data_IF_840030006165
#
_entry.id   IF_840030006165
#
_cell.length_a   1.000
_cell.length_b   1.000
_cell.length_c   1.000
_cell.angle_alpha   90.00
_cell.angle_beta   90.00
_cell.angle_gamma   90.00
#
_symmetry.space_group_name_H-M   'P 1'
#
loop_
_entity.id
_entity.type
_entity.pdbx_description
1 polymer ?
2 polymer ?
3 polymer ?
4 non-polymer ?
5 water ?
#
# COMPACT_ATOMS: atom_id res chain seq x y z
N UNK A 1 19.59 -9.26 1.31
CA UNK A 1 18.50 -9.30 2.27
C UNK A 1 17.30 -10.18 1.90
N UNK A 2 16.28 -10.18 2.77
CA UNK A 2 15.08 -10.97 2.53
C UNK A 2 14.25 -10.38 1.39
N UNK A 3 13.50 -11.25 0.70
CA UNK A 3 12.62 -10.79 -0.36
C UNK A 3 11.26 -11.47 -0.22
N UNK A 4 10.26 -10.87 -0.85
CA UNK A 4 8.89 -11.33 -0.72
C UNK A 4 8.20 -11.21 -2.07
N UNK A 5 7.20 -12.05 -2.28
CA UNK A 5 6.25 -11.90 -3.36
C UNK A 5 4.86 -11.91 -2.75
N UNK A 6 3.98 -11.02 -3.24
CA UNK A 6 2.64 -10.87 -2.68
C UNK A 6 1.67 -10.52 -3.78
N UNK A 7 0.49 -11.14 -3.75
CA UNK A 7 -0.64 -10.74 -4.59
C UNK A 7 -1.80 -10.22 -3.74
N UNK A 8 -2.40 -9.10 -4.16
CA UNK A 8 -3.53 -8.47 -3.49
C UNK A 8 -4.70 -8.47 -4.45
N UNK A 9 -5.87 -8.91 -3.98
CA UNK A 9 -7.09 -8.96 -4.80
C UNK A 9 -8.22 -8.26 -4.07
N UNK A 10 -9.04 -7.50 -4.81
CA UNK A 10 -10.21 -6.86 -4.24
C UNK A 10 -11.40 -7.07 -5.16
N UNK A 11 -12.52 -7.51 -4.60
CA UNK A 11 -13.76 -7.78 -5.33
C UNK A 11 -14.86 -7.00 -4.64
N UNK A 12 -15.57 -6.17 -5.40
CA UNK A 12 -16.54 -5.23 -4.86
C UNK A 12 -17.86 -5.44 -5.61
N UNK A 13 -18.85 -6.00 -4.94
CA UNK A 13 -20.16 -6.17 -5.58
C UNK A 13 -20.74 -4.80 -5.90
N UNK A 14 -21.40 -4.68 -7.04
CA UNK A 14 -22.13 -3.47 -7.41
C UNK A 14 -23.54 -3.91 -7.74
N UNK A 15 -24.44 -3.94 -6.76
CA UNK A 15 -25.77 -4.51 -6.99
C UNK A 15 -26.55 -3.69 -8.01
N UNK A 16 -27.01 -4.38 -9.07
CA UNK A 16 -27.69 -3.75 -10.18
C UNK A 16 -26.81 -2.92 -11.11
N UNK A 17 -25.49 -3.00 -10.98
CA UNK A 17 -24.56 -2.25 -11.80
C UNK A 17 -23.57 -3.19 -12.49
N UNK A 18 -24.03 -4.37 -12.88
CA UNK A 18 -23.14 -5.34 -13.49
C UNK A 18 -22.29 -6.07 -12.47
N UNK A 19 -21.35 -6.85 -13.00
CA UNK A 19 -20.55 -7.77 -12.20
C UNK A 19 -19.64 -7.00 -11.20
N UNK A 20 -19.02 -7.70 -10.26
CA UNK A 20 -18.25 -6.99 -9.25
C UNK A 20 -16.95 -6.47 -9.84
N UNK A 21 -16.59 -5.24 -9.48
CA UNK A 21 -15.29 -4.71 -9.82
C UNK A 21 -14.21 -5.60 -9.24
N UNK A 22 -13.24 -5.99 -10.06
CA UNK A 22 -12.17 -6.88 -9.64
C UNK A 22 -10.83 -6.28 -10.04
N UNK A 23 -9.94 -6.10 -9.05
CA UNK A 23 -8.65 -5.47 -9.23
C UNK A 23 -7.60 -6.35 -8.55
N UNK A 24 -6.62 -6.82 -9.32
CA UNK A 24 -5.53 -7.64 -8.79
C UNK A 24 -4.20 -6.94 -9.02
N UNK A 25 -3.29 -7.06 -8.05
CA UNK A 25 -1.98 -6.43 -8.10
C UNK A 25 -0.94 -7.38 -7.52
N UNK A 26 0.18 -7.56 -8.23
CA UNK A 26 1.27 -8.39 -7.75
C UNK A 26 2.47 -7.51 -7.45
N UNK A 27 3.21 -7.86 -6.39
CA UNK A 27 4.41 -7.14 -5.98
C UNK A 27 5.57 -8.10 -5.79
N UNK A 28 6.78 -7.61 -6.05
CA UNK A 28 7.98 -8.19 -5.47
C UNK A 28 8.56 -7.14 -4.54
N UNK A 29 8.78 -7.50 -3.29
CA UNK A 29 9.13 -6.53 -2.23
C UNK A 29 8.13 -5.39 -2.32
N UNK A 30 8.56 -4.13 -2.40
CA UNK A 30 7.66 -3.00 -2.51
C UNK A 30 7.61 -2.45 -3.94
N UNK A 31 7.75 -3.33 -4.93
CA UNK A 31 7.73 -2.97 -6.34
C UNK A 31 6.58 -3.69 -7.01
N UNK A 32 5.66 -2.95 -7.61
CA UNK A 32 4.56 -3.56 -8.34
C UNK A 32 5.06 -4.05 -9.71
N UNK A 33 4.67 -5.26 -10.09
CA UNK A 33 5.06 -5.78 -11.40
C UNK A 33 3.93 -6.29 -12.29
N UNK A 34 2.74 -6.60 -11.75
CA UNK A 34 1.61 -6.93 -12.61
C UNK A 34 0.32 -6.33 -12.07
N UNK A 35 -0.70 -6.30 -12.92
CA UNK A 35 -1.99 -5.84 -12.45
C UNK A 35 -3.06 -6.45 -13.35
N UNK A 36 -4.26 -6.55 -12.79
CA UNK A 36 -5.47 -6.83 -13.57
C UNK A 36 -6.58 -5.94 -13.03
N UNK A 37 -7.33 -5.33 -13.94
CA UNK A 37 -8.44 -4.47 -13.55
C UNK A 37 -9.61 -4.83 -14.47
N UNK A 38 -10.67 -5.36 -13.86
CA UNK A 38 -11.84 -5.80 -14.62
C UNK A 38 -12.39 -4.68 -15.49
N UNK A 39 -12.33 -3.43 -14.99
CA UNK A 39 -12.88 -2.31 -15.74
C UNK A 39 -11.93 -1.78 -16.80
N UNK A 40 -10.68 -2.23 -16.82
CA UNK A 40 -9.70 -1.73 -17.76
C UNK A 40 -9.93 -2.32 -19.16
N UNK A 41 -9.55 -1.55 -20.17
CA UNK A 41 -9.82 -1.91 -21.56
C UNK A 41 -9.20 -3.25 -21.94
N UNK A 42 -8.03 -3.55 -21.39
CA UNK A 42 -7.25 -4.71 -21.82
C UNK A 42 -7.99 -6.02 -21.58
N UNK A 43 -8.53 -6.21 -20.37
CA UNK A 43 -9.02 -7.52 -19.91
C UNK A 43 -7.93 -8.59 -19.91
N UNK A 44 -6.71 -8.18 -19.58
CA UNK A 44 -5.61 -9.12 -19.48
C UNK A 44 -4.74 -8.73 -18.30
N UNK A 45 -4.05 -9.72 -17.73
CA UNK A 45 -2.95 -9.40 -16.83
C UNK A 45 -1.93 -8.57 -17.60
N UNK A 46 -1.71 -7.33 -17.15
CA UNK A 46 -0.76 -6.45 -17.79
C UNK A 46 0.53 -6.33 -16.97
N UNK A 47 1.66 -6.07 -17.62
CA UNK A 47 2.93 -5.87 -16.89
C UNK A 47 3.05 -4.44 -16.38
N UNK A 48 3.81 -4.30 -15.29
CA UNK A 48 3.89 -3.02 -14.61
C UNK A 48 5.29 -2.71 -14.12
N UNK A 49 6.25 -3.59 -14.35
CA UNK A 49 7.66 -3.34 -14.06
C UNK A 49 8.46 -3.70 -15.31
N UNK A 50 9.57 -3.01 -15.56
CA UNK A 50 10.30 -3.26 -16.82
C UNK A 50 10.70 -4.72 -17.00
N UNK A 51 11.24 -5.35 -15.95
CA UNK A 51 11.87 -6.67 -16.08
C UNK A 51 10.90 -7.82 -16.26
N UNK A 52 9.60 -7.62 -16.09
CA UNK A 52 8.63 -8.69 -16.32
C UNK A 52 8.13 -8.67 -17.74
N UNK A 53 8.43 -7.61 -18.49
CA UNK A 53 7.84 -7.46 -19.81
C UNK A 53 8.40 -8.50 -20.80
N UNK A 54 9.61 -9.02 -20.54
CA UNK A 54 10.23 -10.01 -21.42
C UNK A 54 9.46 -11.34 -21.45
N UNK A 55 8.66 -11.62 -20.42
CA UNK A 55 7.92 -12.88 -20.36
C UNK A 55 7.09 -13.09 -21.61
N UNK A 56 7.06 -14.33 -22.08
CA UNK A 56 6.46 -14.65 -23.34
C UNK A 56 4.96 -14.62 -23.29
N UNK A 57 4.31 -14.76 -24.45
CA UNK A 57 2.83 -14.78 -24.47
C UNK A 57 2.20 -15.97 -23.73
N UNK A 58 2.94 -17.06 -23.48
CA UNK A 58 2.36 -18.12 -22.67
C UNK A 58 2.18 -17.64 -21.24
N UNK A 59 3.19 -16.93 -20.71
CA UNK A 59 3.10 -16.37 -19.37
C UNK A 59 1.88 -15.48 -19.23
N UNK A 60 1.69 -14.54 -20.16
CA UNK A 60 0.56 -13.63 -20.06
C UNK A 60 -0.75 -14.32 -20.36
N UNK A 61 -0.71 -15.44 -21.08
CA UNK A 61 -1.97 -16.12 -21.37
C UNK A 61 -2.47 -16.87 -20.14
N UNK A 62 -1.58 -17.58 -19.48
CA UNK A 62 -1.84 -18.27 -18.24
C UNK A 62 -2.37 -17.27 -17.22
N UNK A 63 -1.47 -16.40 -16.72
CA UNK A 63 -1.81 -15.40 -15.71
C UNK A 63 -3.15 -14.73 -15.98
N UNK A 64 -3.47 -14.44 -17.23
CA UNK A 64 -4.74 -13.77 -17.49
C UNK A 64 -5.90 -14.64 -17.05
N UNK A 65 -5.88 -15.93 -17.41
CA UNK A 65 -7.05 -16.73 -17.10
C UNK A 65 -7.08 -17.15 -15.63
N UNK A 66 -5.92 -17.45 -15.05
CA UNK A 66 -5.86 -17.71 -13.61
C UNK A 66 -6.41 -16.54 -12.79
N UNK A 67 -5.88 -15.34 -13.02
CA UNK A 67 -6.36 -14.18 -12.29
C UNK A 67 -7.84 -13.95 -12.57
N UNK A 68 -8.34 -14.37 -13.73
CA UNK A 68 -9.78 -14.26 -13.98
C UNK A 68 -10.56 -15.30 -13.19
N UNK A 69 -9.98 -16.50 -13.01
CA UNK A 69 -10.63 -17.53 -12.22
C UNK A 69 -10.87 -17.06 -10.80
N UNK A 70 -9.78 -16.74 -10.09
CA UNK A 70 -9.81 -16.10 -8.79
C UNK A 70 -10.92 -15.05 -8.70
N UNK A 71 -11.08 -14.27 -9.77
CA UNK A 71 -12.17 -13.30 -9.85
C UNK A 71 -13.53 -13.98 -9.77
N UNK A 72 -13.69 -15.10 -10.48
CA UNK A 72 -14.99 -15.77 -10.48
C UNK A 72 -15.28 -16.43 -9.13
N UNK A 73 -14.26 -17.03 -8.51
CA UNK A 73 -14.43 -17.48 -7.13
C UNK A 73 -14.93 -16.33 -6.24
N UNK A 74 -14.26 -15.18 -6.30
CA UNK A 74 -14.72 -14.04 -5.50
C UNK A 74 -16.13 -13.64 -5.87
N UNK A 75 -16.56 -13.98 -7.07
CA UNK A 75 -17.90 -13.61 -7.50
C UNK A 75 -18.95 -14.47 -6.82
N UNK A 76 -18.71 -15.78 -6.72
CA UNK A 76 -19.63 -16.63 -5.97
C UNK A 76 -19.57 -16.28 -4.48
N UNK A 77 -18.36 -16.32 -3.91
CA UNK A 77 -18.16 -16.02 -2.50
C UNK A 77 -18.88 -14.75 -2.05
N UNK A 78 -18.97 -13.73 -2.91
CA UNK A 78 -19.72 -12.55 -2.50
C UNK A 78 -21.17 -12.92 -2.19
N UNK A 79 -21.74 -13.85 -2.95
CA UNK A 79 -23.11 -14.26 -2.68
C UNK A 79 -23.21 -15.17 -1.47
N UNK A 80 -22.29 -16.13 -1.36
CA UNK A 80 -22.26 -17.03 -0.21
C UNK A 80 -22.13 -16.25 1.10
N UNK A 81 -21.09 -15.41 1.22
CA UNK A 81 -20.88 -14.65 2.46
C UNK A 81 -22.06 -13.73 2.78
N UNK A 82 -22.69 -13.16 1.76
CA UNK A 82 -23.94 -12.41 1.96
C UNK A 82 -24.97 -13.23 2.73
N UNK A 83 -25.04 -14.53 2.46
CA UNK A 83 -25.97 -15.38 3.14
C UNK A 83 -25.53 -15.66 4.55
N UNK A 84 -24.29 -16.13 4.72
CA UNK A 84 -23.73 -16.35 6.06
C UNK A 84 -24.02 -15.18 7.00
N UNK A 85 -23.83 -13.96 6.51
CA UNK A 85 -24.01 -12.80 7.37
C UNK A 85 -25.42 -12.22 7.29
N UNK A 86 -26.31 -12.89 6.55
CA UNK A 86 -27.73 -12.53 6.49
C UNK A 86 -27.90 -11.09 6.01
N UNK A 87 -27.23 -10.77 4.91
CA UNK A 87 -27.25 -9.40 4.43
C UNK A 87 -28.11 -9.30 3.19
N UNK A 88 -28.61 -8.10 2.95
CA UNK A 88 -29.48 -7.91 1.81
C UNK A 88 -28.69 -7.95 0.51
N UNK A 89 -29.42 -8.07 -0.59
CA UNK A 89 -28.89 -8.10 -1.95
C UNK A 89 -28.71 -6.69 -2.54
N UNK A 90 -29.02 -5.64 -1.78
CA UNK A 90 -28.93 -4.26 -2.23
C UNK A 90 -27.63 -3.58 -1.87
N UNK A 91 -26.88 -4.13 -0.93
CA UNK A 91 -25.67 -3.48 -0.49
C UNK A 91 -24.44 -3.93 -1.25
N UNK A 92 -23.46 -3.03 -1.29
CA UNK A 92 -22.15 -3.32 -1.86
C UNK A 92 -21.23 -3.91 -0.78
N UNK A 93 -20.55 -5.00 -1.11
CA UNK A 93 -19.65 -5.66 -0.15
C UNK A 93 -18.31 -5.95 -0.82
N UNK A 94 -17.31 -6.22 0.01
CA UNK A 94 -15.92 -6.27 -0.43
C UNK A 94 -15.25 -7.51 0.13
N UNK A 95 -14.66 -8.31 -0.75
CA UNK A 95 -13.78 -9.41 -0.37
C UNK A 95 -12.37 -8.99 -0.72
N UNK A 96 -11.41 -9.30 0.14
CA UNK A 96 -10.01 -8.97 -0.08
C UNK A 96 -9.15 -10.18 0.28
N UNK A 97 -8.19 -10.50 -0.60
CA UNK A 97 -7.32 -11.65 -0.40
C UNK A 97 -5.87 -11.20 -0.56
N UNK A 98 -5.03 -11.65 0.35
CA UNK A 98 -3.60 -11.43 0.26
C UNK A 98 -2.88 -12.75 0.44
N UNK A 99 -1.98 -13.09 -0.48
CA UNK A 99 -1.12 -14.26 -0.27
C UNK A 99 0.23 -14.05 -0.93
N UNK A 100 1.21 -14.86 -0.50
CA UNK A 100 2.54 -14.80 -1.07
C UNK A 100 3.51 -15.60 -0.22
N UNK A 101 4.81 -15.32 -0.41
CA UNK A 101 5.87 -16.07 0.27
C UNK A 101 7.12 -15.22 0.42
N UNK A 102 7.94 -15.58 1.40
CA UNK A 102 9.20 -14.90 1.70
C UNK A 102 10.37 -15.87 1.57
N UNK A 103 11.50 -15.35 1.08
CA UNK A 103 12.75 -16.09 0.93
C UNK A 103 13.87 -15.27 1.55
N UNK A 104 14.98 -15.96 1.86
CA UNK A 104 16.17 -15.29 2.36
C UNK A 104 17.12 -14.89 1.25
N UNK A 105 18.26 -14.32 1.65
CA UNK A 105 19.24 -13.90 0.65
C UNK A 105 19.63 -15.04 -0.28
N UNK A 106 19.62 -16.28 0.20
CA UNK A 106 20.06 -17.41 -0.62
C UNK A 106 18.94 -18.08 -1.39
N UNK A 107 17.73 -17.51 -1.38
CA UNK A 107 16.63 -18.07 -2.12
C UNK A 107 15.88 -19.19 -1.43
N UNK A 108 16.10 -19.39 -0.13
CA UNK A 108 15.41 -20.44 0.60
C UNK A 108 14.11 -19.93 1.19
N UNK A 109 13.07 -20.76 1.14
CA UNK A 109 11.76 -20.44 1.69
C UNK A 109 11.85 -20.04 3.16
N UNK A 110 11.16 -18.95 3.51
CA UNK A 110 11.03 -18.53 4.90
C UNK A 110 9.63 -18.62 5.46
N UNK A 111 8.60 -18.35 4.64
CA UNK A 111 7.25 -18.04 5.11
C UNK A 111 6.31 -18.06 3.94
N UNK A 112 5.12 -18.61 4.16
CA UNK A 112 4.01 -18.48 3.25
C UNK A 112 2.86 -17.87 4.02
N UNK A 113 1.90 -17.24 3.34
CA UNK A 113 0.75 -16.67 4.02
C UNK A 113 -0.41 -16.58 3.06
N UNK A 114 -1.61 -16.72 3.61
CA UNK A 114 -2.85 -16.34 2.94
C UNK A 114 -3.78 -15.75 3.98
N UNK A 115 -4.46 -14.66 3.63
CA UNK A 115 -5.41 -14.04 4.54
C UNK A 115 -6.56 -13.47 3.72
N UNK A 116 -7.76 -13.68 4.22
CA UNK A 116 -8.97 -13.20 3.56
C UNK A 116 -9.72 -12.26 4.51
N UNK A 117 -10.42 -11.30 3.90
CA UNK A 117 -11.20 -10.33 4.66
C UNK A 117 -12.55 -10.17 3.97
N UNK A 118 -13.54 -9.76 4.77
CA UNK A 118 -14.85 -9.45 4.26
C UNK A 118 -15.26 -8.11 4.85
N UNK A 119 -15.67 -7.19 3.97
CA UNK A 119 -16.02 -5.82 4.34
C UNK A 119 -14.94 -5.18 5.23
N UNK A 120 -13.67 -5.46 4.91
CA UNK A 120 -12.55 -4.87 5.61
C UNK A 120 -12.25 -5.42 6.99
N UNK A 121 -12.86 -6.55 7.36
CA UNK A 121 -12.58 -7.25 8.62
C UNK A 121 -12.02 -8.64 8.32
N UNK A 122 -11.13 -9.12 9.20
CA UNK A 122 -10.65 -10.50 9.16
C UNK A 122 -11.78 -11.46 8.91
N UNK A 123 -11.60 -12.37 7.94
CA UNK A 123 -12.53 -13.47 7.70
C UNK A 123 -11.87 -14.80 8.02
N UNK A 124 -10.90 -15.25 7.22
CA UNK A 124 -10.19 -16.49 7.50
C UNK A 124 -8.74 -16.31 7.05
N UNK A 125 -7.84 -16.94 7.79
CA UNK A 125 -6.42 -16.88 7.47
C UNK A 125 -5.78 -18.25 7.64
N UNK A 126 -4.77 -18.52 6.80
CA UNK A 126 -3.95 -19.71 6.91
C UNK A 126 -2.92 -19.51 8.00
N UNK A 127 -2.71 -20.54 8.81
CA UNK A 127 -1.78 -20.38 9.92
C UNK A 127 -0.33 -20.47 9.46
N UNK A 128 0.57 -19.98 10.31
CA UNK A 128 1.98 -19.90 9.95
C UNK A 128 2.53 -21.26 9.52
N UNK A 129 2.08 -22.33 10.17
CA UNK A 129 2.52 -23.71 9.87
C UNK A 129 2.01 -24.22 8.53
N UNK A 130 1.18 -23.47 7.82
CA UNK A 130 0.59 -23.81 6.53
C UNK A 130 -0.27 -25.08 6.54
N UNK A 131 -0.64 -25.58 7.73
CA UNK A 131 -1.47 -26.79 7.78
C UNK A 131 -2.92 -26.51 8.14
N UNK A 132 -3.18 -25.53 9.01
CA UNK A 132 -4.47 -25.27 9.60
C UNK A 132 -4.92 -23.83 9.36
N UNK A 133 -6.20 -23.57 9.64
CA UNK A 133 -6.88 -22.30 9.38
C UNK A 133 -7.39 -21.69 10.66
N UNK A 134 -7.40 -20.36 10.72
CA UNK A 134 -8.10 -19.60 11.76
C UNK A 134 -9.23 -18.80 11.13
N UNK A 135 -10.47 -19.15 11.48
CA UNK A 135 -11.63 -18.35 11.11
C UNK A 135 -11.85 -17.26 12.16
N UNK A 136 -12.32 -16.10 11.70
CA UNK A 136 -12.45 -14.94 12.57
C UNK A 136 -13.71 -14.99 13.41
N UNK A 137 -14.74 -15.68 12.94
CA UNK A 137 -16.01 -15.70 13.62
C UNK A 137 -16.74 -16.96 13.17
N UNK A 138 -18.00 -17.10 13.57
CA UNK A 138 -18.72 -18.34 13.39
C UNK A 138 -19.14 -18.56 11.94
N UNK A 139 -19.39 -17.48 11.20
CA UNK A 139 -19.69 -17.63 9.78
C UNK A 139 -18.46 -18.14 9.01
N UNK A 140 -17.30 -17.54 9.27
CA UNK A 140 -16.08 -17.98 8.63
C UNK A 140 -15.72 -19.41 9.02
N UNK A 141 -16.27 -19.93 10.11
CA UNK A 141 -15.99 -21.31 10.50
C UNK A 141 -16.70 -22.28 9.57
N UNK A 142 -17.83 -21.86 9.00
CA UNK A 142 -18.44 -22.63 7.93
C UNK A 142 -17.44 -22.85 6.78
N UNK A 143 -16.78 -21.77 6.32
CA UNK A 143 -15.77 -21.94 5.27
C UNK A 143 -14.63 -22.84 5.72
N UNK A 144 -14.13 -22.64 6.95
CA UNK A 144 -13.03 -23.46 7.44
C UNK A 144 -13.38 -24.94 7.39
N UNK A 145 -14.65 -25.30 7.60
CA UNK A 145 -15.04 -26.69 7.53
C UNK A 145 -15.07 -27.17 6.08
N UNK A 146 -15.57 -26.33 5.16
CA UNK A 146 -15.52 -26.65 3.73
C UNK A 146 -14.08 -26.88 3.28
N UNK A 147 -13.15 -26.02 3.72
CA UNK A 147 -11.79 -26.08 3.22
C UNK A 147 -11.01 -27.21 3.87
N UNK A 148 -11.30 -27.49 5.14
CA UNK A 148 -10.77 -28.71 5.74
C UNK A 148 -11.28 -29.94 5.02
N UNK A 149 -12.52 -29.89 4.54
CA UNK A 149 -13.03 -31.01 3.73
C UNK A 149 -12.17 -31.22 2.49
N UNK A 150 -12.14 -30.23 1.60
CA UNK A 150 -11.53 -30.31 0.27
C UNK A 150 -10.03 -30.16 0.29
N UNK A 151 -9.41 -30.17 1.47
CA UNK A 151 -7.95 -30.17 1.61
C UNK A 151 -7.29 -29.02 0.88
N UNK A 152 -7.98 -27.86 0.85
CA UNK A 152 -7.40 -26.67 0.23
C UNK A 152 -6.05 -26.33 0.85
N UNK A 153 -5.88 -26.55 2.16
CA UNK A 153 -4.64 -26.17 2.80
C UNK A 153 -3.44 -26.86 2.18
N UNK A 154 -3.62 -28.09 1.70
CA UNK A 154 -2.51 -28.85 1.16
C UNK A 154 -2.23 -28.47 -0.28
N UNK A 155 -3.27 -28.28 -1.08
CA UNK A 155 -3.08 -27.73 -2.42
C UNK A 155 -2.47 -26.33 -2.35
N UNK A 156 -2.90 -25.53 -1.37
CA UNK A 156 -2.37 -24.17 -1.25
C UNK A 156 -0.93 -24.20 -0.77
N UNK A 157 -0.63 -25.06 0.20
CA UNK A 157 0.76 -25.19 0.63
C UNK A 157 1.67 -25.47 -0.56
N UNK A 158 1.16 -26.21 -1.55
CA UNK A 158 1.95 -26.51 -2.74
C UNK A 158 2.52 -25.23 -3.32
N UNK A 159 1.64 -24.25 -3.55
CA UNK A 159 2.04 -22.96 -4.10
C UNK A 159 2.96 -22.22 -3.14
N UNK A 160 2.55 -22.08 -1.87
CA UNK A 160 3.18 -21.10 -1.00
C UNK A 160 4.62 -21.47 -0.61
N UNK A 161 4.97 -22.76 -0.62
CA UNK A 161 6.37 -23.13 -0.41
C UNK A 161 7.03 -23.73 -1.65
N UNK A 162 6.30 -23.84 -2.78
CA UNK A 162 6.80 -24.41 -4.01
C UNK A 162 6.79 -23.49 -5.21
N UNK A 163 5.67 -23.44 -5.94
CA UNK A 163 5.59 -22.57 -7.11
C UNK A 163 6.04 -21.15 -6.79
N UNK A 164 5.51 -20.61 -5.69
CA UNK A 164 5.79 -19.23 -5.29
C UNK A 164 7.29 -19.00 -5.11
N UNK A 165 7.95 -19.87 -4.34
CA UNK A 165 9.37 -19.68 -4.05
C UNK A 165 10.21 -19.81 -5.31
N UNK A 166 9.77 -20.60 -6.30
CA UNK A 166 10.60 -20.69 -7.48
C UNK A 166 10.43 -19.45 -8.35
N UNK A 167 9.19 -19.02 -8.59
CA UNK A 167 9.00 -17.85 -9.45
C UNK A 167 9.50 -16.57 -8.81
N UNK A 168 9.38 -16.43 -7.49
CA UNK A 168 10.05 -15.31 -6.84
C UNK A 168 11.52 -15.30 -7.23
N UNK A 169 12.15 -16.48 -7.23
CA UNK A 169 13.58 -16.59 -7.43
C UNK A 169 13.96 -16.26 -8.88
N UNK A 170 13.06 -16.55 -9.82
CA UNK A 170 13.24 -16.12 -11.20
C UNK A 170 13.16 -14.60 -11.31
N UNK A 171 11.96 -14.04 -11.01
CA UNK A 171 11.77 -12.59 -10.99
C UNK A 171 12.94 -11.86 -10.35
N UNK A 172 13.42 -12.35 -9.21
CA UNK A 172 14.49 -11.65 -8.52
C UNK A 172 15.76 -11.61 -9.34
N UNK A 173 15.86 -12.46 -10.37
CA UNK A 173 16.99 -12.48 -11.26
C UNK A 173 16.68 -11.78 -12.57
N UNK A 174 15.50 -11.99 -13.13
CA UNK A 174 15.07 -11.21 -14.27
C UNK A 174 15.16 -9.71 -14.00
N UNK A 175 15.04 -9.31 -12.73
CA UNK A 175 15.02 -7.90 -12.39
C UNK A 175 16.10 -7.54 -11.40
N UNK A 176 17.21 -8.28 -11.43
CA UNK A 176 18.27 -8.12 -10.43
C UNK A 176 18.82 -6.70 -10.39
N UNK A 177 18.77 -5.98 -11.52
CA UNK A 177 19.24 -4.61 -11.55
C UNK A 177 18.46 -3.74 -10.58
N UNK A 178 17.13 -3.72 -10.72
CA UNK A 178 16.30 -2.83 -9.94
C UNK A 178 15.89 -3.37 -8.57
N UNK A 179 15.74 -4.69 -8.42
CA UNK A 179 15.17 -5.24 -7.18
C UNK A 179 16.17 -5.45 -6.06
N UNK A 180 17.45 -5.67 -6.37
CA UNK A 180 18.40 -5.93 -5.31
C UNK A 180 18.87 -4.65 -4.60
N UNK A 181 18.55 -3.47 -5.15
CA UNK A 181 19.00 -2.20 -4.57
C UNK A 181 18.35 -1.90 -3.21
N UNK A 182 19.13 -1.30 -2.32
CA UNK A 182 18.63 -0.63 -1.13
C UNK A 182 19.09 0.82 -1.18
N UNK A 183 18.13 1.76 -1.18
CA UNK A 183 18.47 3.17 -1.11
C UNK A 183 18.25 3.66 0.30
N UNK A 184 19.27 4.18 0.97
CA UNK A 184 19.10 4.62 2.34
C UNK A 184 18.51 6.03 2.40
N UNK A 185 17.89 6.40 3.52
CA UNK A 185 17.14 7.68 3.56
C UNK A 185 18.07 8.88 3.57
N UNK A 186 17.89 9.78 2.59
CA UNK A 186 18.41 11.13 2.74
C UNK A 186 17.64 11.83 3.86
N UNK A 187 18.36 12.31 4.87
CA UNK A 187 17.73 12.90 6.04
C UNK A 187 18.07 14.39 6.19
N UNK A 188 17.20 15.10 6.90
CA UNK A 188 17.39 16.49 7.27
C UNK A 188 16.23 16.93 8.14
N UNK A 189 16.44 18.02 8.89
CA UNK A 189 15.46 18.53 9.83
C UNK A 189 14.98 19.90 9.36
N UNK A 190 13.78 20.31 9.80
CA UNK A 190 13.32 21.68 9.57
C UNK A 190 12.72 22.24 10.85
N UNK A 191 12.44 23.55 10.81
CA UNK A 191 12.09 24.34 11.99
C UNK A 191 11.09 25.39 11.57
N UNK A 192 9.97 25.48 12.29
CA UNK A 192 8.88 26.39 11.96
C UNK A 192 8.34 27.00 13.23
N UNK A 193 8.58 28.29 13.45
CA UNK A 193 7.92 28.97 14.59
C UNK A 193 6.42 28.92 14.38
N UNK A 194 5.71 28.43 15.40
CA UNK A 194 4.25 28.56 15.37
C UNK A 194 3.81 29.86 16.03
N UNK A 195 4.71 30.52 16.76
CA UNK A 195 4.41 31.74 17.51
C UNK A 195 5.70 32.44 17.91
N UNK A 196 5.68 33.20 19.01
CA UNK A 196 6.91 33.82 19.51
C UNK A 196 7.67 32.91 20.48
N UNK A 197 7.08 31.79 20.90
CA UNK A 197 7.64 30.99 21.98
C UNK A 197 7.55 29.49 21.76
N UNK A 198 6.96 29.02 20.65
CA UNK A 198 6.94 27.60 20.36
C UNK A 198 7.29 27.42 18.89
N UNK A 199 7.86 26.27 18.56
CA UNK A 199 8.16 25.97 17.16
C UNK A 199 8.01 24.48 16.89
N UNK A 200 7.84 24.15 15.59
CA UNK A 200 7.74 22.79 15.09
C UNK A 200 9.08 22.30 14.56
N UNK A 201 9.63 21.26 15.18
CA UNK A 201 10.76 20.55 14.59
C UNK A 201 10.25 19.39 13.74
N UNK A 202 10.66 19.36 12.48
CA UNK A 202 10.23 18.31 11.56
C UNK A 202 11.42 17.53 11.02
N UNK A 203 11.45 16.24 11.33
CA UNK A 203 12.51 15.32 10.95
C UNK A 203 12.10 14.57 9.67
N UNK A 204 12.85 14.76 8.61
CA UNK A 204 12.51 14.21 7.30
C UNK A 204 13.39 13.02 6.92
N UNK A 205 12.82 12.08 6.14
CA UNK A 205 13.57 11.00 5.50
C UNK A 205 13.01 10.81 4.10
N UNK A 206 13.87 10.89 3.09
CA UNK A 206 13.44 10.86 1.70
C UNK A 206 14.25 9.84 0.92
N UNK A 207 13.70 9.45 -0.23
CA UNK A 207 14.40 8.61 -1.18
C UNK A 207 14.81 7.23 -0.70
N UNK A 208 14.19 6.68 0.35
CA UNK A 208 14.65 5.37 0.79
C UNK A 208 13.85 4.24 0.13
N UNK A 209 14.42 3.02 0.21
CA UNK A 209 13.88 1.74 -0.26
C UNK A 209 14.59 0.59 0.44
N UNK A 210 13.85 -0.38 0.96
CA UNK A 210 12.41 -0.55 0.88
C UNK A 210 11.72 0.43 1.83
N UNK A 211 10.40 0.31 2.02
CA UNK A 211 9.65 1.34 2.71
C UNK A 211 9.69 1.23 4.23
N UNK A 212 10.17 0.11 4.77
CA UNK A 212 10.25 -0.04 6.22
C UNK A 212 11.21 0.98 6.81
N UNK A 213 10.80 1.65 7.89
CA UNK A 213 11.63 2.70 8.49
C UNK A 213 11.11 3.01 9.90
N UNK A 214 11.95 3.63 10.72
CA UNK A 214 11.54 4.09 12.03
C UNK A 214 12.09 5.47 12.29
N UNK A 215 11.20 6.34 12.80
CA UNK A 215 11.50 7.70 13.21
C UNK A 215 11.06 7.86 14.65
N UNK A 216 11.95 8.37 15.50
CA UNK A 216 11.62 8.57 16.91
C UNK A 216 12.26 9.86 17.42
N UNK A 217 11.56 10.53 18.34
CA UNK A 217 11.98 11.79 18.93
C UNK A 217 12.41 11.57 20.37
N UNK A 218 13.56 12.11 20.75
CA UNK A 218 14.05 11.99 22.11
C UNK A 218 14.29 13.37 22.74
N UNK A 219 13.84 13.50 23.99
CA UNK A 219 14.04 14.68 24.82
C UNK A 219 15.04 14.34 25.92
N UNK A 220 16.26 14.87 25.80
CA UNK A 220 17.32 14.56 26.75
C UNK A 220 17.55 13.05 26.83
N UNK A 221 17.47 12.38 25.68
CA UNK A 221 17.64 10.95 25.61
C UNK A 221 16.40 10.13 25.89
N UNK A 222 15.28 10.76 26.23
CA UNK A 222 14.04 10.05 26.55
C UNK A 222 13.02 10.22 25.43
N UNK A 223 12.29 9.15 25.14
CA UNK A 223 11.37 9.13 24.01
C UNK A 223 10.08 9.90 24.36
N UNK A 224 9.83 11.00 23.65
CA UNK A 224 8.63 11.79 23.84
C UNK A 224 7.59 11.31 22.83
N UNK A 225 6.47 10.79 23.33
CA UNK A 225 5.29 10.57 22.50
C UNK A 225 4.33 11.75 22.56
N UNK A 226 4.65 12.76 23.38
CA UNK A 226 3.90 14.00 23.47
C UNK A 226 4.20 14.89 22.27
N UNK A 227 3.17 15.47 21.68
CA UNK A 227 3.27 16.39 20.55
C UNK A 227 3.94 15.76 19.33
N UNK A 228 4.14 14.43 19.33
CA UNK A 228 4.81 13.71 18.24
C UNK A 228 3.81 13.40 17.12
N UNK A 229 3.92 14.11 16.00
CA UNK A 229 3.10 13.82 14.84
C UNK A 229 3.90 12.97 13.85
N UNK A 230 3.37 11.81 13.51
CA UNK A 230 4.00 10.89 12.59
C UNK A 230 3.03 10.69 11.43
N UNK A 231 3.52 10.87 10.19
CA UNK A 231 2.68 10.62 9.02
C UNK A 231 2.91 9.19 8.52
N UNK A 232 1.94 8.68 7.76
CA UNK A 232 2.14 7.40 7.08
C UNK A 232 3.28 7.51 6.08
N UNK A 233 4.15 6.50 6.05
CA UNK A 233 5.10 6.38 4.97
C UNK A 233 4.39 6.44 3.62
N UNK A 234 4.96 7.20 2.69
CA UNK A 234 4.28 7.44 1.43
C UNK A 234 5.23 7.22 0.25
N UNK A 235 4.70 6.88 -0.93
CA UNK A 235 5.54 6.65 -2.10
C UNK A 235 5.92 7.97 -2.78
N UNK A 236 7.21 8.13 -3.09
CA UNK A 236 7.62 9.26 -3.90
C UNK A 236 7.00 9.21 -5.30
N UNK A 237 6.70 8.01 -5.79
CA UNK A 237 6.23 7.84 -7.15
C UNK A 237 7.30 7.42 -8.13
N UNK A 238 8.52 7.14 -7.64
CA UNK A 238 9.66 6.78 -8.47
C UNK A 238 10.29 5.47 -7.99
N UNK A 239 9.62 4.76 -7.08
CA UNK A 239 10.16 3.58 -6.44
C UNK A 239 10.72 3.82 -5.05
N UNK A 240 10.79 5.07 -4.61
CA UNK A 240 11.28 5.36 -3.26
C UNK A 240 10.13 5.84 -2.38
N UNK A 241 10.46 6.11 -1.13
CA UNK A 241 9.46 6.46 -0.14
C UNK A 241 9.91 7.69 0.65
N UNK A 242 8.93 8.33 1.31
CA UNK A 242 9.15 9.46 2.19
C UNK A 242 8.43 9.24 3.51
N UNK A 243 8.98 9.84 4.58
CA UNK A 243 8.31 9.88 5.87
C UNK A 243 8.82 11.08 6.66
N UNK A 244 7.95 11.67 7.51
CA UNK A 244 8.43 12.66 8.46
C UNK A 244 7.78 12.48 9.83
N UNK A 245 8.48 13.01 10.84
CA UNK A 245 8.00 13.12 12.20
C UNK A 245 8.25 14.54 12.71
N UNK A 246 7.35 15.00 13.57
CA UNK A 246 7.36 16.37 14.06
C UNK A 246 7.05 16.38 15.56
N UNK A 247 7.67 17.31 16.25
CA UNK A 247 7.39 17.57 17.66
C UNK A 247 7.36 19.08 17.85
N UNK A 248 6.45 19.56 18.69
CA UNK A 248 6.35 20.98 19.01
C UNK A 248 7.14 21.25 20.27
N UNK A 249 8.04 22.23 20.20
CA UNK A 249 9.03 22.41 21.26
C UNK A 249 8.97 23.86 21.73
N UNK A 250 9.44 24.11 22.95
CA UNK A 250 9.52 25.49 23.44
C UNK A 250 10.71 26.19 22.81
N UNK A 251 10.43 27.31 22.14
CA UNK A 251 11.45 28.07 21.43
C UNK A 251 12.62 28.40 22.35
N UNK A 252 13.83 28.11 21.88
CA UNK A 252 15.03 28.23 22.68
C UNK A 252 15.47 26.95 23.35
N UNK A 253 14.65 25.89 23.32
CA UNK A 253 15.05 24.58 23.82
C UNK A 253 15.24 23.56 22.71
N UNK A 254 15.29 23.99 21.45
CA UNK A 254 15.46 23.06 20.35
C UNK A 254 16.67 22.15 20.50
N UNK A 255 17.68 22.53 21.30
CA UNK A 255 18.89 21.72 21.37
C UNK A 255 18.65 20.39 22.09
N UNK A 256 17.65 20.34 22.98
CA UNK A 256 17.48 19.15 23.82
C UNK A 256 16.65 18.06 23.15
N UNK A 257 16.05 18.32 21.99
CA UNK A 257 15.32 17.30 21.25
C UNK A 257 16.16 16.79 20.10
N UNK A 258 16.17 15.47 19.94
CA UNK A 258 16.95 14.78 18.94
C UNK A 258 16.07 13.72 18.27
N UNK A 259 16.26 13.55 16.97
CA UNK A 259 15.45 12.64 16.16
C UNK A 259 16.32 11.49 15.65
N UNK A 260 15.77 10.29 15.65
CA UNK A 260 16.49 9.05 15.37
C UNK A 260 15.85 8.28 14.22
N UNK A 261 16.68 7.90 13.26
CA UNK A 261 16.24 7.28 12.00
C UNK A 261 16.89 5.92 11.87
N UNK A 262 16.07 4.87 11.76
CA UNK A 262 16.55 3.50 11.58
C UNK A 262 16.05 2.93 10.26
N UNK A 263 16.96 2.39 9.47
CA UNK A 263 16.66 1.85 8.15
C UNK A 263 17.75 0.84 7.78
N UNK A 264 17.39 -0.08 6.87
CA UNK A 264 18.27 -1.21 6.58
C UNK A 264 19.53 -0.76 5.86
N UNK A 265 19.43 0.24 5.00
CA UNK A 265 20.57 0.75 4.27
C UNK A 265 21.41 1.72 5.06
N UNK A 266 21.21 1.76 6.38
CA UNK A 266 21.92 2.69 7.24
C UNK A 266 22.88 1.87 8.09
N UNK A 267 24.19 2.07 7.91
CA UNK A 267 25.17 1.36 8.77
C UNK A 267 25.00 1.58 10.26
N UNK A 268 24.68 2.80 10.68
CA UNK A 268 24.34 2.98 12.09
C UNK A 268 23.10 3.88 12.16
N UNK A 269 22.34 3.81 13.25
CA UNK A 269 21.22 4.75 13.45
C UNK A 269 21.63 6.23 13.36
N UNK A 270 21.00 6.95 12.44
CA UNK A 270 21.22 8.37 12.29
C UNK A 270 20.62 9.13 13.48
N UNK A 271 21.35 10.11 13.99
CA UNK A 271 20.89 10.99 15.05
C UNK A 271 21.00 12.44 14.58
N UNK A 272 19.90 13.18 14.66
CA UNK A 272 19.84 14.57 14.18
C UNK A 272 19.38 15.49 15.29
N UNK A 273 19.97 16.69 15.33
CA UNK A 273 19.70 17.69 16.36
C UNK A 273 19.65 19.05 15.71
N UNK A 274 18.70 19.88 16.11
CA UNK A 274 18.70 21.26 15.64
C UNK A 274 19.84 22.02 16.33
N UNK A 275 20.66 22.71 15.54
CA UNK A 275 21.92 23.29 16.00
C UNK A 275 21.84 24.82 16.09
N UNK A 276 21.26 25.34 17.17
CA UNK A 276 21.33 26.78 17.36
C UNK A 276 22.74 27.19 17.80
N UNK A 277 23.17 28.37 17.35
CA UNK A 277 24.39 28.98 17.87
C UNK A 277 24.11 29.77 19.16
N UNK B 1 -17.76 -0.40 9.80
CA UNK B 1 -16.92 -0.97 8.76
C UNK B 1 -16.42 0.12 7.81
N UNK B 2 -16.36 1.39 8.28
CA UNK B 2 -15.99 2.53 7.43
C UNK B 2 -14.86 3.34 8.05
N UNK B 3 -13.83 3.64 7.24
CA UNK B 3 -12.72 4.44 7.71
C UNK B 3 -12.51 5.65 6.82
N UNK B 4 -12.14 6.76 7.42
CA UNK B 4 -12.00 7.92 6.57
C UNK B 4 -10.57 8.05 6.03
N UNK B 5 -10.45 8.52 4.78
CA UNK B 5 -9.11 8.63 4.17
C UNK B 5 -8.22 9.57 4.96
N UNK B 6 -6.95 9.21 5.02
CA UNK B 6 -5.87 10.11 5.41
C UNK B 6 -5.25 10.64 4.13
N UNK B 7 -5.08 11.95 4.04
CA UNK B 7 -4.73 12.61 2.78
C UNK B 7 -3.42 13.35 2.94
N UNK B 8 -2.49 13.12 2.00
CA UNK B 8 -1.19 13.78 2.02
C UNK B 8 -0.90 14.37 0.65
N UNK B 9 -0.51 15.64 0.62
CA UNK B 9 -0.21 16.34 -0.63
C UNK B 9 1.23 16.79 -0.59
N UNK B 10 2.00 16.45 -1.63
CA UNK B 10 3.45 16.61 -1.58
C UNK B 10 4.03 16.42 -2.98
N UNK B 11 5.30 16.78 -3.11
CA UNK B 11 5.99 16.68 -4.39
C UNK B 11 6.96 15.50 -4.36
N UNK B 12 7.19 14.91 -5.54
CA UNK B 12 8.08 13.75 -5.62
C UNK B 12 9.48 14.11 -5.17
N UNK B 13 10.02 15.23 -5.68
CA UNK B 13 11.31 15.81 -5.30
C UNK B 13 11.10 17.13 -4.58
N UNK B 14 12.09 17.60 -3.81
CA UNK B 14 11.95 18.90 -3.13
C UNK B 14 11.65 19.99 -4.14
N UNK B 15 10.77 20.90 -3.75
CA UNK B 15 10.18 21.83 -4.71
C UNK B 15 11.13 22.99 -4.96
N UNK B 16 11.41 23.26 -6.23
CA UNK B 16 12.14 24.45 -6.62
C UNK B 16 11.46 25.01 -7.86
N UNK B 17 11.05 26.27 -7.79
CA UNK B 17 10.12 26.79 -8.81
C UNK B 17 10.80 26.89 -10.17
N UNK B 18 10.02 26.63 -11.21
CA UNK B 18 10.49 26.65 -12.56
C UNK B 18 10.96 25.31 -13.10
N UNK B 19 11.23 24.35 -12.22
CA UNK B 19 11.74 23.03 -12.60
C UNK B 19 10.64 21.97 -12.47
N UNK B 20 10.47 21.20 -13.55
CA UNK B 20 9.56 20.06 -13.55
C UNK B 20 9.70 19.20 -12.30
N UNK B 21 8.56 18.70 -11.84
CA UNK B 21 8.44 17.91 -10.62
C UNK B 21 7.18 17.07 -10.77
N UNK B 22 6.79 16.40 -9.69
CA UNK B 22 5.56 15.64 -9.69
C UNK B 22 4.72 16.01 -8.47
N UNK B 23 3.43 16.23 -8.68
CA UNK B 23 2.51 16.53 -7.61
C UNK B 23 1.82 15.24 -7.20
N UNK B 24 1.92 14.90 -5.92
CA UNK B 24 1.38 13.66 -5.36
C UNK B 24 0.26 13.90 -4.36
N UNK B 25 -0.80 13.12 -4.49
CA UNK B 25 -1.86 13.02 -3.48
C UNK B 25 -1.99 11.56 -3.08
N UNK B 26 -1.60 11.24 -1.84
CA UNK B 26 -1.65 9.89 -1.29
C UNK B 26 -2.81 9.79 -0.29
N UNK B 27 -3.82 8.99 -0.64
CA UNK B 27 -4.95 8.72 0.25
C UNK B 27 -4.83 7.29 0.72
N UNK B 28 -4.75 7.10 2.04
CA UNK B 28 -4.62 5.78 2.61
C UNK B 28 -5.59 5.65 3.77
N UNK B 29 -5.77 4.44 4.27
CA UNK B 29 -6.54 4.22 5.47
C UNK B 29 -8.04 4.18 5.31
N UNK B 30 -8.55 4.17 4.10
CA UNK B 30 -9.98 4.32 3.91
C UNK B 30 -10.64 2.98 3.60
N UNK B 31 -11.90 2.90 3.93
CA UNK B 31 -12.75 1.78 3.62
C UNK B 31 -14.17 2.31 3.68
N UNK B 32 -15.00 2.03 2.65
CA UNK B 32 -14.73 1.21 1.44
C UNK B 32 -13.92 1.86 0.32
N UNK B 33 -13.66 1.11 -0.75
CA UNK B 33 -12.70 1.53 -1.78
C UNK B 33 -13.28 2.53 -2.78
N UNK B 34 -14.59 2.75 -2.75
CA UNK B 34 -15.19 3.80 -3.54
C UNK B 34 -14.73 5.16 -3.04
N UNK B 35 -14.03 5.90 -3.90
CA UNK B 35 -13.42 7.16 -3.51
C UNK B 35 -13.27 8.03 -4.75
N UNK B 36 -13.23 9.35 -4.55
CA UNK B 36 -13.07 10.30 -5.63
C UNK B 36 -11.92 11.24 -5.31
N UNK B 37 -11.00 11.39 -6.26
CA UNK B 37 -9.78 12.18 -6.05
C UNK B 37 -9.53 13.05 -7.27
N UNK B 38 -9.43 14.37 -7.05
CA UNK B 38 -9.06 15.31 -8.11
C UNK B 38 -7.94 16.19 -7.61
N UNK B 39 -6.95 16.43 -8.45
CA UNK B 39 -5.94 17.44 -8.16
C UNK B 39 -6.43 18.79 -8.66
N UNK B 40 -6.11 19.84 -7.91
CA UNK B 40 -6.59 21.18 -8.22
C UNK B 40 -5.41 22.13 -8.40
N UNK B 41 -5.51 22.94 -9.46
CA UNK B 41 -4.58 24.03 -9.75
C UNK B 41 -5.36 25.35 -9.73
N UNK B 42 -5.06 26.19 -8.75
CA UNK B 42 -5.87 27.38 -8.49
C UNK B 42 -7.35 27.05 -8.56
N UNK B 43 -7.76 26.04 -7.78
CA UNK B 43 -9.15 25.64 -7.69
C UNK B 43 -9.75 24.99 -8.93
N UNK B 44 -8.96 24.73 -9.96
CA UNK B 44 -9.46 24.16 -11.22
C UNK B 44 -8.93 22.75 -11.39
N UNK B 45 -9.83 21.83 -11.75
CA UNK B 45 -9.47 20.42 -11.82
C UNK B 45 -8.41 20.18 -12.91
N UNK B 46 -7.25 19.67 -12.50
CA UNK B 46 -6.23 19.20 -13.43
C UNK B 46 -6.72 17.93 -14.11
N UNK B 47 -6.47 17.82 -15.42
CA UNK B 47 -7.14 16.83 -16.26
C UNK B 47 -6.31 15.59 -16.54
N UNK B 48 -4.99 15.73 -16.73
CA UNK B 48 -4.11 14.59 -16.96
C UNK B 48 -3.54 14.13 -15.63
N UNK B 49 -4.35 13.35 -14.90
CA UNK B 49 -3.95 12.81 -13.61
C UNK B 49 -4.04 11.29 -13.67
N UNK B 50 -2.93 10.63 -13.32
CA UNK B 50 -2.86 9.19 -13.26
C UNK B 50 -2.95 8.71 -11.82
N UNK B 51 -3.17 7.41 -11.65
CA UNK B 51 -3.16 6.88 -10.29
C UNK B 51 -2.67 5.44 -10.26
N UNK B 52 -2.36 5.00 -9.05
CA UNK B 52 -1.89 3.64 -8.84
C UNK B 52 -3.09 2.67 -8.85
N UNK B 53 -2.77 1.39 -8.93
CA UNK B 53 -3.79 0.36 -8.83
C UNK B 53 -4.16 0.13 -7.37
N UNK B 54 -5.46 0.02 -7.09
CA UNK B 54 -5.93 -0.17 -5.72
C UNK B 54 -5.21 -1.32 -5.03
N UNK B 55 -4.68 -1.04 -3.84
CA UNK B 55 -4.06 -2.04 -2.97
C UNK B 55 -4.46 -1.70 -1.54
N UNK B 56 -3.92 -2.45 -0.57
CA UNK B 56 -4.35 -2.24 0.81
C UNK B 56 -3.27 -2.73 1.76
N UNK B 57 -3.47 -2.41 3.04
CA UNK B 57 -2.51 -2.57 4.11
C UNK B 57 -2.82 -3.80 4.96
N UNK B 58 -1.93 -4.07 5.91
CA UNK B 58 -2.16 -5.18 6.83
C UNK B 58 -3.54 -5.08 7.48
N UNK B 59 -3.96 -3.88 7.86
CA UNK B 59 -5.25 -3.71 8.52
C UNK B 59 -6.45 -3.75 7.54
N UNK B 60 -6.21 -4.03 6.25
CA UNK B 60 -7.20 -4.17 5.18
C UNK B 60 -7.67 -2.82 4.63
N UNK B 61 -7.29 -1.69 5.24
CA UNK B 61 -7.65 -0.41 4.65
C UNK B 61 -6.86 -0.16 3.35
N UNK B 62 -7.49 0.58 2.44
CA UNK B 62 -7.00 0.85 1.10
C UNK B 62 -6.09 2.07 1.04
N UNK B 63 -5.27 2.12 -0.04
CA UNK B 63 -4.44 3.28 -0.34
C UNK B 63 -4.27 3.42 -1.85
N UNK B 64 -4.12 4.67 -2.29
CA UNK B 64 -3.98 5.00 -3.71
C UNK B 64 -3.07 6.21 -3.83
N UNK B 65 -2.27 6.24 -4.90
CA UNK B 65 -1.43 7.38 -5.24
C UNK B 65 -1.94 8.00 -6.52
N UNK B 66 -2.39 9.26 -6.44
CA UNK B 66 -2.67 10.08 -7.60
C UNK B 66 -1.53 11.07 -7.82
N UNK B 67 -1.19 11.31 -9.09
CA UNK B 67 -0.01 12.11 -9.37
C UNK B 67 -0.17 12.73 -10.76
N UNK B 68 0.60 13.81 -10.96
CA UNK B 68 0.68 14.50 -12.24
C UNK B 68 1.96 15.32 -12.28
N UNK B 69 2.47 15.49 -13.49
CA UNK B 69 3.66 16.31 -13.69
C UNK B 69 3.29 17.79 -13.60
N UNK B 70 4.07 18.55 -12.86
CA UNK B 70 3.81 19.97 -12.76
C UNK B 70 5.12 20.70 -12.56
N UNK B 71 5.06 22.03 -12.73
CA UNK B 71 6.20 22.90 -12.44
C UNK B 71 5.80 23.91 -11.37
N UNK B 72 6.29 23.77 -10.14
CA UNK B 72 5.87 24.70 -9.09
C UNK B 72 6.30 26.12 -9.41
N UNK B 73 5.48 27.06 -8.99
CA UNK B 73 5.76 28.48 -9.09
C UNK B 73 5.47 29.09 -7.74
N UNK B 74 5.69 30.40 -7.64
CA UNK B 74 5.35 31.05 -6.39
C UNK B 74 3.85 31.34 -6.29
N UNK B 75 3.24 31.73 -7.40
CA UNK B 75 1.87 32.22 -7.32
C UNK B 75 0.85 31.09 -7.36
N UNK B 76 1.20 29.94 -7.93
CA UNK B 76 0.20 28.90 -8.17
C UNK B 76 -0.14 28.15 -6.89
N UNK B 77 -1.42 27.88 -6.72
CA UNK B 77 -1.93 27.09 -5.59
C UNK B 77 -2.32 25.72 -6.11
N UNK B 78 -1.90 24.69 -5.37
CA UNK B 78 -2.24 23.31 -5.70
C UNK B 78 -2.96 22.65 -4.52
N UNK B 79 -4.00 21.89 -4.81
CA UNK B 79 -4.72 21.20 -3.75
C UNK B 79 -5.14 19.83 -4.24
N UNK B 80 -5.45 18.98 -3.27
CA UNK B 80 -6.09 17.69 -3.52
C UNK B 80 -7.52 17.74 -2.98
N UNK B 81 -8.46 17.19 -3.76
CA UNK B 81 -9.86 17.15 -3.34
C UNK B 81 -10.35 15.72 -3.35
N UNK B 82 -10.75 15.22 -2.18
CA UNK B 82 -11.16 13.83 -1.98
C UNK B 82 -12.62 13.81 -1.53
N UNK B 83 -13.41 12.93 -2.13
CA UNK B 83 -14.76 12.64 -1.65
C UNK B 83 -14.91 11.15 -1.35
N UNK B 84 -15.54 10.87 -0.21
CA UNK B 84 -15.69 9.53 0.30
C UNK B 84 -16.97 9.48 1.11
N UNK B 85 -17.56 8.29 1.22
CA UNK B 85 -18.77 8.12 2.01
C UNK B 85 -18.56 8.62 3.44
N UNK B 86 -17.36 8.45 3.98
CA UNK B 86 -17.18 8.88 5.37
C UNK B 86 -17.18 10.39 5.52
N UNK B 87 -17.31 11.13 4.42
CA UNK B 87 -17.10 12.58 4.38
C UNK B 87 -18.41 13.26 3.97
N UNK B 88 -18.90 14.18 4.80
CA UNK B 88 -20.15 14.88 4.47
C UNK B 88 -19.97 15.79 3.26
N UNK B 89 -18.82 16.44 3.18
CA UNK B 89 -18.41 17.34 2.09
C UNK B 89 -17.00 16.99 1.62
N UNK B 90 -16.73 17.12 0.32
CA UNK B 90 -15.38 16.85 -0.19
C UNK B 90 -14.32 17.58 0.60
N UNK B 91 -13.33 16.84 1.08
CA UNK B 91 -12.23 17.47 1.80
C UNK B 91 -11.21 17.98 0.79
N UNK B 92 -10.73 19.20 1.00
CA UNK B 92 -9.71 19.81 0.15
C UNK B 92 -8.45 20.02 0.99
N UNK B 93 -7.31 19.50 0.51
CA UNK B 93 -6.04 19.63 1.19
C UNK B 93 -5.11 20.40 0.28
N UNK B 94 -4.63 21.53 0.76
CA UNK B 94 -3.75 22.40 0.00
C UNK B 94 -2.32 21.89 0.07
N UNK B 95 -1.58 22.08 -1.02
CA UNK B 95 -0.19 21.63 -1.04
C UNK B 95 0.66 22.58 -0.21
N UNK B 96 1.26 22.07 0.86
CA UNK B 96 2.22 22.81 1.66
C UNK B 96 3.61 22.21 1.41
N UNK B 97 4.58 23.09 1.13
CA UNK B 97 5.91 22.65 0.71
C UNK B 97 6.65 21.88 1.81
N UNK B 98 6.43 22.21 3.08
CA UNK B 98 7.12 21.46 4.13
C UNK B 98 6.24 20.40 4.76
N UNK B 99 5.29 19.86 4.01
CA UNK B 99 4.55 18.73 4.52
C UNK B 99 4.53 17.58 3.51
N UNK C 1 3.96 -15.56 -10.40
CA UNK C 1 2.77 -16.21 -10.91
C UNK C 1 1.68 -16.40 -9.82
N UNK C 2 0.42 -16.14 -10.18
CA UNK C 2 -0.73 -16.36 -9.32
C UNK C 2 -0.97 -17.85 -9.10
N UNK C 3 -1.91 -18.16 -8.21
CA UNK C 3 -2.28 -19.55 -7.95
C UNK C 3 -2.96 -20.12 -9.19
N UNK C 4 -2.57 -21.35 -9.55
CA UNK C 4 -3.13 -22.01 -10.71
C UNK C 4 -4.36 -22.83 -10.41
N UNK C 5 -4.22 -23.76 -9.44
CA UNK C 5 -5.33 -24.54 -8.92
C UNK C 5 -6.53 -23.66 -8.54
N UNK C 6 -7.63 -23.76 -9.29
CA UNK C 6 -8.86 -23.07 -8.92
C UNK C 6 -9.38 -23.63 -7.60
N UNK C 7 -9.65 -22.74 -6.64
CA UNK C 7 -10.08 -23.17 -5.33
C UNK C 7 -11.54 -23.62 -5.31
N UNK C 8 -11.93 -24.20 -4.18
CA UNK C 8 -13.36 -24.38 -3.91
C UNK C 8 -13.82 -23.10 -3.22
N UNK C 9 -15.10 -22.79 -3.39
CA UNK C 9 -15.63 -21.55 -2.86
C UNK C 9 -15.59 -21.44 -1.35
N UNK C 10 -16.12 -20.33 -0.87
CA UNK C 10 -16.13 -20.10 0.56
C UNK C 10 -17.40 -20.70 1.17
#
# INVERSE_FOLDING_TARGET
GSHSMRYFFTSVSRPGRGEPRFIAVGYVDDTQFVRFDSDAASQRMEPRAPWIEQEGPEYWDQETRNVKAQSQTDRVDLGTLRGYYNQSEAGSHTIQIMYGCDVGSDGRFLRGYRQDAYDGKDYIALNEDLRSWTAADMAAQITKRKWEAAHEAEQLRAYLDGTCVEWLRRYLENGKETLQRTDPPKTHMTHHPISDHEATLRCWALGFYPAEITLTWQRDGEDTLTDTELVETRPAGDGTFQKWAAVVVPSGEEQRYTCHVQHEGLPKPLTLRWELS
IQRTPKIQVYSRHPAEQGKSNFLNCYVSGFHPSDIEVDLLKNGERIEKVEHSDLSFSKDWSFYLLYYTEFTPTEKDEYACRVNHVTLSQPKIVKWDRDM
VVVGAVGVGK
#
